data_IF_124006624817
#
_entry.id   IF_124006624817
#
_cell.length_a   1.000
_cell.length_b   1.000
_cell.length_c   1.000
_cell.angle_alpha   90.00
_cell.angle_beta   90.00
_cell.angle_gamma   90.00
#
_symmetry.space_group_name_H-M   'P 1'
#
loop_
_entity.id
_entity.type
_entity.pdbx_description
1 polymer ?
#
# COMPACT_ATOMS: atom_id res chain seq x y z
N UNK A 1 11.74 -29.86 11.99
CA UNK A 1 10.74 -30.77 11.72
C UNK A 1 9.24 -29.86 11.37
N UNK A 2 9.16 -29.19 12.14
CA UNK A 2 7.77 -27.93 11.55
C UNK A 2 7.65 -27.88 10.01
N UNK A 3 8.65 -27.20 9.97
CA UNK A 3 9.32 -26.72 8.31
C UNK A 3 9.08 -28.20 7.30
N UNK A 4 9.67 -28.90 8.04
CA UNK A 4 9.79 -30.18 7.15
C UNK A 4 8.45 -31.00 7.01
N UNK A 5 7.46 -31.08 7.85
CA UNK A 5 6.00 -31.48 7.87
C UNK A 5 5.23 -30.74 7.01
N UNK A 6 5.47 -28.82 7.26
CA UNK A 6 4.81 -28.42 6.33
C UNK A 6 5.07 -28.36 4.60
N UNK A 7 6.51 -28.51 4.73
CA UNK A 7 6.79 -29.23 3.12
C UNK A 7 6.25 -30.06 2.13
N UNK A 8 5.99 -31.16 2.96
CA UNK A 8 5.43 -32.25 3.04
C UNK A 8 4.22 -32.63 2.82
N UNK A 9 3.43 -31.25 3.16
CA UNK A 9 1.97 -31.27 2.66
C UNK A 9 2.10 -30.34 2.11
N UNK A 10 2.66 -29.27 1.52
CA UNK A 10 3.02 -28.80 -0.10
C UNK A 10 2.93 -29.45 -1.45
N UNK A 11 3.59 -30.93 -1.30
CA UNK A 11 3.28 -31.61 -2.22
C UNK A 11 1.79 -32.34 -2.30
N UNK A 12 0.74 -32.13 -1.71
CA UNK A 12 -0.62 -32.81 -1.57
C UNK A 12 -1.59 -31.53 -1.35
N UNK A 13 -1.98 -30.52 -1.14
CA UNK A 13 -2.52 -29.70 -0.64
C UNK A 13 -2.79 -28.42 -1.68
N UNK A 14 -1.05 -27.86 -1.44
CA UNK A 14 -0.52 -26.48 -1.96
C UNK A 14 -1.10 -25.55 -0.81
N UNK A 15 -1.32 -26.10 0.27
CA UNK A 15 -1.92 -25.03 1.68
C UNK A 15 -0.84 -25.71 2.71
N UNK A 16 -0.37 -24.59 3.87
CA UNK A 16 -0.25 -24.82 4.78
C UNK A 16 -1.23 -25.25 5.68
N UNK A 17 -1.15 -26.13 6.55
CA UNK A 17 -2.36 -25.87 7.90
C UNK A 17 -2.04 -24.91 8.93
N UNK A 18 -3.08 -24.23 9.12
CA UNK A 18 -2.82 -22.79 9.54
C UNK A 18 -2.01 -23.44 10.82
N UNK A 19 -2.38 -24.39 11.62
CA UNK A 19 -2.45 -24.88 13.11
C UNK A 19 -0.57 -24.74 13.19
N UNK A 20 -0.12 -25.87 11.79
CA UNK A 20 1.55 -25.71 11.87
C UNK A 20 2.49 -24.38 11.42
N UNK A 21 1.61 -23.40 11.01
CA UNK A 21 2.45 -22.19 10.88
C UNK A 21 2.13 -21.62 12.08
N UNK A 22 1.49 -21.27 13.15
CA UNK A 22 1.09 -20.72 14.37
C UNK A 22 2.15 -21.19 15.15
N UNK A 23 2.00 -23.19 15.32
CA UNK A 23 3.15 -23.61 16.16
C UNK A 23 4.30 -23.05 15.96
N UNK A 24 5.19 -22.75 14.55
CA UNK A 24 6.09 -22.10 13.85
C UNK A 24 6.32 -21.05 14.64
N UNK A 25 5.30 -20.34 14.68
CA UNK A 25 5.25 -18.26 15.30
C UNK A 25 5.75 -18.42 16.62
N UNK A 26 5.00 -19.10 17.43
CA UNK A 26 5.01 -19.15 18.44
C UNK A 26 6.70 -19.76 19.41
N UNK A 27 6.95 -21.14 18.86
CA UNK A 27 8.18 -21.47 19.05
C UNK A 27 9.41 -20.56 18.80
N UNK A 28 9.30 -19.81 17.17
CA UNK A 28 10.00 -18.76 17.20
C UNK A 28 9.95 -17.66 18.16
N UNK A 29 9.23 -17.62 18.15
CA UNK A 29 8.82 -16.30 19.06
C UNK A 29 9.89 -16.34 20.62
N UNK A 30 9.47 -17.62 21.14
CA UNK A 30 10.41 -17.91 22.03
C UNK A 30 11.99 -18.28 22.39
N UNK A 31 12.58 -17.61 21.04
CA UNK A 31 13.34 -17.61 21.22
C UNK A 31 14.43 -16.54 21.09
N UNK A 32 15.93 -16.60 22.05
CA UNK A 32 16.40 -15.16 22.19
C UNK A 32 17.11 -14.54 20.24
N UNK A 33 17.27 -13.21 20.48
CA UNK A 33 17.84 -13.00 18.79
C UNK A 33 18.63 -13.47 18.00
N UNK A 34 19.72 -13.86 18.87
CA UNK A 34 20.70 -14.48 18.28
C UNK A 34 20.16 -15.68 17.92
N UNK A 35 19.40 -16.99 18.19
CA UNK A 35 18.83 -17.86 18.12
C UNK A 35 18.03 -18.25 17.05
N UNK A 36 17.05 -16.58 16.84
CA UNK A 36 16.42 -17.01 15.44
C UNK A 36 17.13 -17.12 14.25
N UNK A 37 18.07 -16.05 14.38
CA UNK A 37 19.41 -16.06 13.16
C UNK A 37 19.89 -17.01 12.95
N UNK A 38 20.37 -17.84 14.06
CA UNK A 38 20.45 -18.96 13.50
C UNK A 38 20.05 -20.04 12.92
N UNK A 39 18.54 -20.20 13.64
CA UNK A 39 16.97 -20.68 12.95
C UNK A 39 16.94 -20.41 11.34
N UNK A 40 17.47 -18.99 10.99
CA UNK A 40 16.95 -18.95 9.24
C UNK A 40 18.30 -19.35 8.87
N UNK A 41 19.74 -19.44 9.75
CA UNK A 41 20.52 -19.84 8.71
C UNK A 41 20.50 -21.70 8.03
N UNK A 42 20.16 -22.05 9.85
CA UNK A 42 20.07 -23.31 9.56
C UNK A 42 18.80 -24.03 8.47
N UNK A 43 18.02 -23.02 8.51
CA UNK A 43 16.86 -23.14 7.08
C UNK A 43 17.63 -23.31 5.85
N UNK A 44 18.26 -21.68 5.98
CA UNK A 44 19.08 -21.89 4.24
C UNK A 44 20.15 -23.06 4.10
N UNK A 45 20.46 -22.95 4.74
CA UNK A 45 21.30 -24.51 4.90
C UNK A 45 20.65 -26.10 4.18
N UNK A 46 19.68 -25.79 5.13
CA UNK A 46 18.66 -27.00 4.89
C UNK A 46 18.17 -26.98 2.99
N UNK A 47 17.79 -26.16 3.00
CA UNK A 47 17.12 -25.90 1.84
C UNK A 47 17.93 -25.59 0.43
N UNK A 48 18.79 -25.07 0.58
CA UNK A 48 19.80 -24.54 -0.30
C UNK A 48 19.95 -24.92 -2.04
N UNK A 49 19.44 -26.37 -1.95
CA UNK A 49 19.58 -27.26 -3.34
C UNK A 49 18.27 -27.34 -3.85
N UNK A 50 17.06 -26.66 -3.23
CA UNK A 50 15.80 -26.67 -4.16
C UNK A 50 15.83 -25.18 -4.42
N UNK A 51 14.75 -25.38 -5.79
CA UNK A 51 14.62 -24.57 -7.05
C UNK A 51 14.70 -23.00 -6.39
N UNK A 52 15.29 -21.86 -7.02
CA UNK A 52 15.25 -20.75 -6.20
C UNK A 52 12.98 -20.15 -6.46
N UNK A 53 12.63 -20.55 -7.04
CA UNK A 53 10.96 -20.50 -6.97
C UNK A 53 10.47 -21.19 -5.44
N UNK A 54 11.12 -22.35 -5.48
CA UNK A 54 10.65 -23.08 -3.93
C UNK A 54 11.02 -22.25 -3.16
N UNK A 55 12.55 -22.16 -3.01
CA UNK A 55 13.16 -21.26 -1.94
C UNK A 55 12.47 -19.80 -1.90
N UNK A 56 11.77 -19.00 -3.06
CA UNK A 56 10.62 -18.10 -2.55
C UNK A 56 9.81 -18.33 -1.90
N UNK A 57 9.02 -19.47 -2.71
CA UNK A 57 7.66 -19.23 -1.57
C UNK A 57 7.89 -19.80 -0.07
N UNK A 58 9.15 -20.19 0.48
CA UNK A 58 9.72 -20.79 1.53
C UNK A 58 9.67 -19.48 2.29
N UNK A 59 10.60 -18.41 1.73
CA UNK A 59 11.05 -17.39 2.53
C UNK A 59 9.78 -16.12 2.47
N UNK A 60 8.99 -15.97 1.66
CA UNK A 60 7.81 -15.58 1.57
C UNK A 60 7.04 -16.18 2.70
N UNK A 61 6.57 -17.31 2.98
CA UNK A 61 6.10 -17.99 3.98
C UNK A 61 6.75 -17.45 5.58
N UNK A 62 7.08 -17.83 5.36
CA UNK A 62 8.47 -17.37 6.90
C UNK A 62 8.71 -15.79 6.96
N UNK A 63 8.81 -14.71 5.95
CA UNK A 63 8.02 -13.52 6.45
C UNK A 63 7.16 -13.13 6.91
N UNK A 64 6.40 -14.12 6.04
CA UNK A 64 4.43 -13.20 6.04
C UNK A 64 4.08 -13.97 7.66
N UNK A 65 4.65 -15.27 8.38
CA UNK A 65 4.50 -15.67 9.45
C UNK A 65 5.27 -15.36 10.38
N UNK A 66 6.61 -15.53 10.68
CA UNK A 66 7.26 -14.69 11.81
C UNK A 66 7.11 -13.42 12.03
N UNK A 67 6.94 -12.68 10.63
CA UNK A 67 6.81 -10.97 11.01
C UNK A 67 8.25 -10.88 11.09
N UNK A 68 9.45 -11.08 11.00
CA UNK A 68 10.85 -10.31 11.54
C UNK A 68 11.42 -9.99 9.94
N UNK A 69 12.28 -8.97 10.06
CA UNK A 69 12.64 -8.54 8.94
C UNK A 69 13.98 -9.43 8.81
N UNK A 70 14.61 -9.96 9.66
CA UNK A 70 15.67 -11.01 9.35
C UNK A 70 15.56 -12.03 8.40
N UNK A 71 14.53 -12.21 8.41
CA UNK A 71 13.70 -12.64 6.80
C UNK A 71 14.34 -12.19 5.41
N UNK A 72 13.96 -10.70 4.87
CA UNK A 72 14.15 -9.96 4.16
C UNK A 72 15.70 -10.35 3.13
N UNK A 73 16.83 -10.16 3.83
CA UNK A 73 17.97 -10.75 3.14
C UNK A 73 18.16 -11.72 2.25
N UNK A 74 17.52 -12.55 2.70
CA UNK A 74 17.21 -14.28 2.37
C UNK A 74 16.76 -13.92 0.87
N UNK A 75 15.19 -13.29 0.77
CA UNK A 75 14.39 -13.24 -0.33
C UNK A 75 15.66 -12.29 -1.32
N UNK A 76 16.09 -11.05 -0.73
CA UNK A 76 16.88 -10.19 -1.64
C UNK A 76 17.88 -10.93 -2.38
N UNK A 77 18.50 -11.70 -1.72
CA UNK A 77 19.05 -12.63 -2.52
C UNK A 77 18.98 -13.23 -3.91
N UNK A 78 17.86 -14.38 -3.88
CA UNK A 78 17.16 -14.70 -4.20
C UNK A 78 17.05 -14.00 -5.83
N UNK A 79 16.41 -13.04 -5.24
CA UNK A 79 15.83 -11.85 -6.31
C UNK A 79 16.95 -11.52 -7.46
N UNK A 80 17.94 -11.42 -7.31
CA UNK A 80 18.91 -11.47 -7.74
C UNK A 80 19.52 -12.42 -8.98
N UNK A 81 18.61 -13.81 -8.23
CA UNK A 81 19.43 -14.29 -9.14
C UNK A 81 19.19 -14.75 -10.85
N UNK A 82 19.86 -15.03 -11.58
CA UNK A 82 19.50 -14.75 -12.90
C UNK A 82 18.26 -16.13 -13.35
N UNK A 83 17.91 -16.74 -12.63
CA UNK A 83 16.94 -17.61 -12.74
C UNK A 83 15.59 -16.79 -12.97
N UNK A 84 15.80 -15.54 -12.58
CA UNK A 84 14.35 -14.63 -12.50
C UNK A 84 14.42 -13.49 -13.65
N UNK A 85 13.66 -13.86 -14.68
CA UNK A 85 13.17 -12.51 -15.69
C UNK A 85 13.01 -10.96 -14.56
N UNK A 86 13.55 -10.28 -15.71
CA UNK A 86 13.57 -9.05 -15.12
C UNK A 86 11.79 -8.63 -14.84
N UNK A 87 10.73 -9.31 -15.32
CA UNK A 87 9.67 -8.99 -15.29
C UNK A 87 9.18 -9.69 -13.54
N UNK A 88 9.70 -10.83 -13.91
CA UNK A 88 10.18 -12.08 -12.23
C UNK A 88 10.81 -10.74 -11.26
N UNK A 89 11.34 -10.13 -11.38
CA UNK A 89 11.99 -9.43 -10.13
C UNK A 89 11.40 -8.31 -10.31
N UNK A 90 10.87 -7.37 -10.98
CA UNK A 90 9.77 -6.66 -10.57
C UNK A 90 8.55 -6.89 -9.88
N UNK A 91 7.82 -8.31 -9.78
CA UNK A 91 6.96 -8.89 -9.12
C UNK A 91 7.33 -9.14 -8.05
N UNK A 92 8.41 -10.10 -7.76
CA UNK A 92 9.15 -10.13 -6.37
C UNK A 92 9.41 -8.83 -5.80
N UNK A 93 9.53 -7.55 -6.12
CA UNK A 93 10.06 -6.34 -5.60
C UNK A 93 8.73 -6.15 -4.65
N UNK A 94 7.80 -6.30 -5.64
CA UNK A 94 6.03 -5.41 -5.59
C UNK A 94 5.42 -6.65 -4.24
N UNK A 95 5.63 -7.91 -4.38
CA UNK A 95 4.94 -8.90 -3.40
C UNK A 95 5.66 -8.56 -1.98
N UNK A 96 7.13 -8.47 -2.30
CA UNK A 96 8.06 -8.04 -0.76
C UNK A 96 7.73 -7.08 -0.27
N UNK A 97 7.46 -5.48 -1.10
CA UNK A 97 7.14 -4.62 -0.02
C UNK A 97 5.28 -4.82 -0.10
N UNK A 98 4.59 -5.58 -0.66
CA UNK A 98 3.55 -5.52 -0.36
C UNK A 98 3.08 -6.26 1.12
N UNK A 99 3.71 -7.28 1.28
CA UNK A 99 4.00 -8.87 2.22
C UNK A 99 4.53 -7.46 3.67
N UNK A 100 5.56 -6.44 3.48
CA UNK A 100 5.91 -5.97 4.69
C UNK A 100 4.25 -4.74 4.68
N UNK A 101 4.03 -4.06 3.87
CA UNK A 101 3.08 -2.97 4.23
C UNK A 101 1.90 -3.97 4.59
N UNK A 102 1.45 -4.98 4.24
CA UNK A 102 -0.11 -5.07 4.72
C UNK A 102 0.48 -6.20 6.06
N UNK A 103 1.34 -6.30 6.56
CA UNK A 103 1.36 -7.13 7.55
C UNK A 103 2.24 -6.67 8.94
N UNK A 104 2.62 -5.16 8.75
CA UNK A 104 2.59 -4.25 9.16
C UNK A 104 4.25 -4.82 10.08
N UNK A 105 5.01 -4.88 9.18
CA UNK A 105 6.26 -5.53 9.26
C UNK A 105 7.02 -3.96 9.95
N UNK A 106 7.32 -3.98 11.49
CA UNK A 106 8.16 -3.10 11.71
C UNK A 106 9.65 -2.96 11.20
N UNK A 107 10.40 -2.24 10.42
CA UNK A 107 11.11 -2.70 9.61
C UNK A 107 12.15 -1.08 9.94
N UNK A 108 12.89 -0.88 10.27
CA UNK A 108 13.59 0.82 9.90
C UNK A 108 13.05 1.72 8.64
N UNK A 109 13.08 2.79 8.50
CA UNK A 109 12.41 3.69 7.09
C UNK A 109 13.41 3.78 6.54
N UNK A 110 14.37 3.85 6.62
CA UNK A 110 15.88 4.05 5.91
C UNK A 110 16.19 3.00 5.83
N UNK A 111 16.43 2.20 6.20
CA UNK A 111 16.77 0.77 5.29
C UNK A 111 15.94 0.67 4.35
N UNK A 112 14.73 0.56 4.61
CA UNK A 112 13.68 0.43 3.69
C UNK A 112 14.16 0.94 2.67
N UNK A 113 13.62 2.26 3.10
CA UNK A 113 14.21 2.88 1.40
C UNK A 113 15.12 2.90 0.82
N UNK A 114 16.11 2.48 1.39
CA UNK A 114 17.65 1.91 0.75
C UNK A 114 17.58 0.65 -0.21
N UNK A 115 17.15 0.02 0.66
CA UNK A 115 16.84 -1.33 0.13
C UNK A 115 15.85 -1.15 -1.52
N UNK A 116 14.95 -0.58 -1.14
CA UNK A 116 13.63 -0.82 -2.21
C UNK A 116 14.87 0.33 -3.05
N UNK A 117 15.01 1.13 -3.35
CA UNK A 117 15.92 2.00 -3.89
C UNK A 117 16.78 1.23 -4.56
N UNK A 118 17.92 0.29 -4.19
CA UNK A 118 19.09 -0.16 -4.69
C UNK A 118 18.25 -1.40 -5.73
N UNK A 119 16.91 -2.01 -5.11
CA UNK A 119 16.27 -3.45 -5.78
C UNK A 119 16.28 -2.89 -7.10
N UNK A 120 14.77 -1.71 -6.78
CA UNK A 120 14.51 -1.06 -8.57
C UNK A 120 15.25 -0.39 -9.06
N UNK A 121 16.65 0.23 -8.96
CA UNK A 121 17.68 0.87 -9.49
C UNK A 121 18.19 -0.37 -10.30
N UNK A 122 18.33 -1.75 -9.78
CA UNK A 122 18.99 -3.01 -10.53
C UNK A 122 18.16 -3.37 -11.46
N UNK A 123 16.65 -3.10 -11.31
CA UNK A 123 15.46 -3.74 -12.42
C UNK A 123 15.87 -2.53 -13.35
N UNK A 124 15.39 -1.72 -13.13
CA UNK A 124 15.54 -0.21 -13.90
C UNK A 124 17.24 -0.19 -14.96
N UNK A 125 18.16 -0.80 -14.61
CA UNK A 125 19.89 -0.67 -15.00
C UNK A 125 19.76 -1.69 -16.47
N UNK A 126 18.78 -2.88 -15.79
CA UNK A 126 18.72 -3.88 -16.52
C UNK A 126 17.72 -3.89 -17.66
N UNK A 127 16.40 -2.94 -17.57
CA UNK A 127 15.69 -2.55 -18.02
C UNK A 127 16.22 -1.45 -19.72
N UNK A 128 17.37 -0.89 -19.00
CA UNK A 128 17.88 0.24 -19.71
C UNK A 128 18.94 -0.19 -20.96
N UNK A 129 19.54 -1.20 -20.18
CA UNK A 129 20.85 -2.44 -20.66
C UNK A 129 19.89 -3.07 -21.84
N UNK A 130 18.76 -4.01 -22.36
CA UNK A 130 17.85 -4.74 -22.96
C UNK A 130 17.36 -3.59 -23.63
N UNK A 131 16.35 -2.16 -23.52
CA UNK A 131 15.72 -1.86 -24.51
C UNK A 131 16.79 -1.55 -25.42
N UNK A 132 15.73 -1.93 -27.10
CA UNK A 132 16.06 -1.16 -28.23
C UNK A 132 15.23 0.39 -28.76
N UNK A 133 15.24 0.96 -28.23
CA UNK A 133 14.12 2.17 -28.53
C UNK A 133 15.34 3.52 -27.70
N UNK A 134 15.56 4.41 -28.55
CA UNK A 134 16.23 5.40 -27.85
C UNK A 134 15.52 6.56 -27.73
N UNK A 135 15.16 7.55 -26.59
CA UNK A 135 14.73 9.07 -26.79
C UNK A 135 15.12 9.79 -27.00
N UNK A 136 15.20 10.68 -27.76
CA UNK A 136 15.94 12.23 -27.34
C UNK A 136 14.62 13.23 -26.58
N UNK A 137 15.54 13.74 -25.95
CA UNK A 137 14.99 14.72 -25.02
C UNK A 137 14.45 15.93 -25.63
N UNK A 138 13.09 16.11 -25.61
CA UNK A 138 12.32 17.31 -25.81
C UNK A 138 12.51 18.51 -25.02
N UNK A 139 12.54 19.57 -25.72
CA UNK A 139 12.87 20.49 -25.39
C UNK A 139 11.31 21.75 -24.88
N UNK A 140 11.59 22.30 -24.41
CA UNK A 140 10.10 22.70 -23.36
C UNK A 140 8.90 23.36 -24.76
N UNK A 141 9.82 24.20 -25.16
CA UNK A 141 9.22 25.47 -26.34
C UNK A 141 8.15 24.18 -27.53
N UNK A 142 8.84 23.09 -27.72
CA UNK A 142 8.37 21.75 -28.52
C UNK A 142 7.64 20.75 -28.21
N UNK A 143 7.41 20.83 -26.19
CA UNK A 143 6.15 20.15 -26.09
C UNK A 143 5.02 20.84 -25.66
N UNK A 144 3.99 20.04 -25.84
CA UNK A 144 2.78 20.20 -25.72
C UNK A 144 1.80 20.56 -24.21
N UNK A 145 1.48 21.62 -24.34
CA UNK A 145 0.35 21.41 -22.98
C UNK A 145 -0.26 20.34 -22.54
N UNK A 146 0.42 19.58 -21.59
CA UNK A 146 -0.32 17.83 -22.08
C UNK A 146 0.75 17.98 -20.85
N UNK A 147 -0.12 17.25 -19.65
CA UNK A 147 0.29 16.68 -18.38
C UNK A 147 -0.14 14.78 -18.79
N UNK A 148 1.14 13.76 -19.05
CA UNK A 148 0.79 12.89 -18.57
C UNK A 148 0.89 12.44 -17.06
N UNK A 149 -0.53 11.71 -16.48
CA UNK A 149 -0.52 10.89 -15.52
C UNK A 149 0.20 9.05 -15.32
N UNK A 150 0.95 8.81 -14.62
CA UNK A 150 1.49 7.33 -14.36
C UNK A 150 1.05 6.92 -13.51
N UNK A 151 0.71 5.35 -13.27
CA UNK A 151 0.46 4.90 -12.02
C UNK A 151 0.68 3.42 -12.19
N UNK A 152 0.69 2.44 -11.49
CA UNK A 152 0.88 0.84 -11.74
C UNK A 152 -0.54 0.53 -11.11
N UNK A 153 -1.38 1.54 -10.81
CA UNK A 153 -2.50 0.92 -9.89
C UNK A 153 -3.90 1.96 -10.80
N UNK A 154 -4.50 1.05 -10.74
CA UNK A 154 -6.33 1.94 -10.77
C UNK A 154 -7.02 1.15 -10.54
N UNK A 155 -7.32 0.85 -9.25
CA UNK A 155 -8.23 -0.11 -8.79
C UNK A 155 -9.23 1.02 -8.18
N UNK A 156 -10.45 0.52 -7.98
CA UNK A 156 -11.88 1.05 -7.72
C UNK A 156 -12.23 2.57 -6.88
N UNK A 157 -13.44 3.25 -7.51
CA UNK A 157 -13.37 4.70 -7.31
C UNK A 157 -13.22 5.48 -5.71
N UNK A 158 -13.19 4.52 -4.62
CA UNK A 158 -12.71 4.88 -3.27
C UNK A 158 -11.68 4.50 -3.04
N UNK A 159 -10.45 4.09 -4.07
CA UNK A 159 -9.16 3.84 -4.07
C UNK A 159 -8.01 5.12 -3.66
N UNK A 160 -7.33 5.66 -2.20
CA UNK A 160 -7.20 6.80 -2.10
C UNK A 160 -6.22 7.09 -3.98
N UNK A 161 -5.23 6.59 -4.19
CA UNK A 161 -4.68 7.06 -5.39
C UNK A 161 -5.53 7.29 -6.38
N UNK A 162 -6.93 6.42 -6.84
CA UNK A 162 -7.51 6.97 -8.37
C UNK A 162 -8.47 8.17 -7.44
N UNK A 163 -8.40 8.21 -6.38
CA UNK A 163 -9.28 9.60 -6.43
C UNK A 163 -8.17 11.16 -6.22
N UNK A 164 -7.08 10.87 -5.62
CA UNK A 164 -6.01 11.79 -5.99
C UNK A 164 -5.51 12.01 -7.48
N UNK A 165 -5.68 11.04 -8.64
CA UNK A 165 -5.48 11.67 -9.78
C UNK A 165 -6.52 12.20 -10.28
N UNK A 166 -7.71 11.35 -9.91
CA UNK A 166 -9.41 12.65 -10.39
C UNK A 166 -8.87 14.14 -9.97
N UNK A 167 -8.78 14.19 -8.98
CA UNK A 167 -8.84 16.15 -8.52
C UNK A 167 -7.35 16.69 -9.04
N UNK A 168 -6.62 15.81 -9.02
CA UNK A 168 -4.84 16.21 -9.81
C UNK A 168 -5.42 17.09 -11.46
N UNK A 169 -6.26 15.83 -12.09
CA UNK A 169 -6.81 15.90 -13.47
C UNK A 169 -7.72 17.20 -13.48
N UNK A 170 -8.39 17.18 -12.60
CA UNK A 170 -9.55 18.39 -12.17
C UNK A 170 -8.77 19.86 -12.42
N UNK A 171 -8.18 19.68 -11.45
CA UNK A 171 -7.19 20.97 -11.40
C UNK A 171 -6.22 21.84 -12.61
N UNK A 172 -5.85 20.43 -13.34
CA UNK A 172 -4.90 20.49 -14.58
C UNK A 172 -5.26 21.34 -15.77
N UNK A 173 -6.53 20.44 -15.91
CA UNK A 173 -7.70 20.91 -17.03
C UNK A 173 -8.32 22.20 -16.78
N UNK A 174 -8.55 22.44 -15.75
CA UNK A 174 -8.61 24.10 -14.99
C UNK A 174 -7.78 25.12 -15.54
N UNK A 175 -6.52 24.54 -15.07
CA UNK A 175 -5.50 25.44 -15.88
C UNK A 175 -4.77 25.70 -17.08
N UNK A 176 -5.43 24.68 -17.83
CA UNK A 176 -5.68 24.83 -19.85
C UNK A 176 -5.14 23.44 -19.70
N UNK A 177 -4.38 22.21 -19.09
CA UNK A 177 -3.57 21.18 -19.80
C UNK A 177 -4.77 20.36 -20.43
N UNK A 178 -4.21 19.46 -21.43
CA UNK A 178 -4.77 18.12 -21.98
C UNK A 178 -4.15 17.01 -20.75
N UNK A 179 -5.14 16.25 -20.27
CA UNK A 179 -4.72 15.20 -19.06
C UNK A 179 -5.05 13.62 -19.97
N UNK A 180 -3.98 13.04 -20.00
CA UNK A 180 -4.00 11.71 -20.04
C UNK A 180 -3.47 10.79 -18.81
N UNK A 181 -4.09 9.38 -18.77
CA UNK A 181 -3.66 8.88 -17.96
C UNK A 181 -2.73 7.89 -18.20
N UNK A 182 -2.34 7.37 -17.88
CA UNK A 182 -1.53 5.54 -18.26
C UNK A 182 -0.88 4.68 -16.96
N UNK A 183 -1.74 3.85 -17.15
CA UNK A 183 -1.65 2.62 -16.04
C UNK A 183 -0.04 1.49 -16.45
N UNK A 184 0.55 1.83 -15.72
CA UNK A 184 1.51 0.79 -16.42
C UNK A 184 1.86 -0.25 -15.85
N UNK A 185 2.98 -0.55 -14.78
CA UNK A 185 3.25 -2.27 -14.40
C UNK A 185 1.84 -2.95 -13.85
N UNK A 186 1.36 -3.98 -13.39
CA UNK A 186 0.71 -4.32 -12.80
C UNK A 186 0.96 -6.00 -12.43
N UNK A 187 1.00 -6.52 -10.87
CA UNK A 187 1.36 -7.80 -10.86
C UNK A 187 0.17 -8.49 -11.12
N UNK A 188 0.34 -9.41 -11.52
CA UNK A 188 -1.01 -10.28 -11.82
C UNK A 188 -0.31 -11.96 -11.75
N UNK A 189 -1.58 -12.84 -11.20
CA UNK A 189 -1.48 -14.18 -11.53
C UNK A 189 -0.54 -14.70 -12.17
N UNK A 190 -0.41 -14.36 -13.83
CA UNK A 190 0.43 -15.39 -14.02
C UNK A 190 1.78 -15.24 -14.28
N UNK A 191 2.69 -14.57 -13.04
CA UNK A 191 3.70 -14.28 -13.11
C UNK A 191 4.87 -15.57 -13.13
N UNK A 192 4.14 -16.50 -12.73
CA UNK A 192 4.73 -17.69 -12.17
C UNK A 192 6.13 -18.06 -11.11
N UNK A 193 5.62 -17.18 -10.49
CA UNK A 193 6.05 -16.63 -9.03
C UNK A 193 5.44 -17.40 -8.29
N UNK A 194 6.19 -18.06 -7.53
CA UNK A 194 5.25 -19.07 -6.47
C UNK A 194 5.99 -18.35 -4.88
N UNK A 195 4.46 -17.03 -4.06
CA UNK A 195 4.49 -16.19 -3.48
C UNK A 195 3.49 -16.55 -2.44
N UNK A 196 3.98 -16.86 -0.88
CA UNK A 196 2.79 -17.25 -0.12
C UNK A 196 2.04 -15.44 -0.18
N UNK A 197 0.78 -15.82 -0.14
CA UNK A 197 -0.42 -15.14 -0.29
C UNK A 197 -0.24 -14.00 -0.95
N UNK A 198 0.17 -14.23 -2.32
CA UNK A 198 0.53 -13.21 -3.46
C UNK A 198 -0.84 -12.22 -3.07
N UNK A 199 -0.33 -11.20 -3.37
CA UNK A 199 -1.25 -10.06 -3.54
C UNK A 199 -1.59 -9.40 -5.02
N UNK A 200 -2.66 -9.71 -5.06
CA UNK A 200 -3.29 -9.49 -6.52
C UNK A 200 -3.66 -8.08 -7.14
N UNK A 201 -3.80 -7.72 -7.85
CA UNK A 201 -4.60 -6.31 -7.90
C UNK A 201 -5.54 -6.51 -9.18
N UNK A 202 -6.87 -6.12 -8.81
CA UNK A 202 -7.96 -6.10 -9.80
C UNK A 202 -7.92 -4.47 -10.29
N UNK A 203 -7.78 -4.53 -11.36
CA UNK A 203 -7.92 -3.08 -11.92
C UNK A 203 -9.23 -3.13 -12.48
N UNK A 204 -9.55 -2.28 -12.92
CA UNK A 204 -10.90 -1.72 -13.65
C UNK A 204 -10.68 -1.89 -15.20
N UNK A 205 -9.44 -1.99 -15.64
CA UNK A 205 -9.12 -2.29 -16.93
C UNK A 205 -8.18 -3.51 -17.14
N UNK A 206 -9.00 -4.63 -17.68
CA UNK A 206 -8.62 -6.29 -18.13
C UNK A 206 -7.85 -6.04 -19.61
N UNK A 207 -7.95 -5.00 -20.00
CA UNK A 207 -7.63 -5.01 -21.77
C UNK A 207 -6.11 -3.86 -22.01
N UNK A 208 -5.29 -4.40 -22.90
CA UNK A 208 -4.27 -3.45 -22.89
C UNK A 208 -5.27 -2.56 -24.17
N UNK A 209 -4.48 -1.29 -23.98
CA UNK A 209 -5.12 -0.21 -24.99
C UNK A 209 -5.52 1.12 -24.33
N UNK A 210 -6.23 1.64 -25.42
CA UNK A 210 -6.89 3.21 -24.85
C UNK A 210 -8.48 2.70 -24.47
N UNK A 211 -8.82 3.51 -23.03
CA UNK A 211 -9.92 3.33 -22.27
C UNK A 211 -10.48 4.59 -22.02
N UNK A 212 -11.81 4.62 -21.49
CA UNK A 212 -12.68 5.30 -21.13
C UNK A 212 -13.57 4.96 -20.10
N UNK A 213 -13.57 5.35 -18.25
CA UNK A 213 -14.19 5.07 -17.69
C UNK A 213 -14.77 6.33 -16.99
N UNK A 214 -15.45 6.06 -16.42
CA UNK A 214 -16.99 7.31 -15.70
C UNK A 214 -16.47 6.32 -14.51
N UNK A 215 -16.13 7.82 -13.47
CA UNK A 215 -15.86 7.48 -12.07
C UNK A 215 -17.46 8.48 -11.91
N UNK A 216 -17.49 8.06 -10.10
CA UNK A 216 -18.23 9.14 -9.92
C UNK A 216 -18.43 10.74 -9.84
N UNK A 217 -17.26 11.22 -10.04
CA UNK A 217 -17.40 12.72 -10.39
C UNK A 217 -16.38 13.38 -11.40
N UNK A 218 -16.53 12.54 -12.59
CA UNK A 218 -15.43 12.57 -13.63
C UNK A 218 -15.33 11.20 -14.60
N UNK A 219 -14.83 11.65 -15.79
CA UNK A 219 -14.34 10.82 -16.51
C UNK A 219 -12.93 10.38 -16.85
N UNK A 220 -11.78 9.21 -16.58
CA UNK A 220 -11.08 9.08 -16.80
C UNK A 220 -10.51 8.59 -18.25
N UNK A 221 -10.39 9.36 -19.39
CA UNK A 221 -9.31 8.55 -20.05
C UNK A 221 -7.91 8.38 -20.21
N UNK A 222 -7.63 6.97 -20.89
CA UNK A 222 -6.07 6.87 -21.00
C UNK A 222 -6.02 5.66 -21.36
N UNK A 223 -4.55 5.12 -21.10
CA UNK A 223 -4.08 3.87 -22.18
C UNK A 223 -3.22 3.29 -20.98
N UNK A 224 -3.85 1.96 -20.48
CA UNK A 224 -3.60 0.63 -20.06
C UNK A 224 -2.52 -0.24 -21.08
N UNK A 225 -1.55 -0.12 -20.30
CA UNK A 225 -0.01 -0.78 -21.30
C UNK A 225 -0.27 -2.43 -20.90
N UNK A 226 -0.99 -2.25 -19.89
CA UNK A 226 -0.84 -4.19 -19.64
C UNK A 226 0.57 -4.63 -19.53
N UNK A 227 1.43 -4.61 -19.31
CA UNK A 227 2.83 -5.42 -19.13
C UNK A 227 2.81 -6.33 -18.55
N UNK A 228 3.15 -7.63 -19.10
CA UNK A 228 2.93 -8.77 -18.53
C UNK A 228 4.08 -10.17 -19.16
N UNK A 229 4.32 -10.65 -18.29
CA UNK A 229 5.70 -11.69 -18.27
C UNK A 229 6.73 -11.84 -19.85
N UNK A 230 5.58 -12.22 -20.88
CA UNK A 230 6.39 -12.50 -22.23
C UNK A 230 6.38 -11.09 -23.18
N UNK A 231 6.34 -10.11 -22.66
CA UNK A 231 6.49 -8.80 -23.50
C UNK A 231 7.03 -7.36 -22.24
N UNK A 232 7.21 -7.37 -21.02
CA UNK A 232 7.54 -6.51 -20.35
C UNK A 232 8.47 -5.07 -20.77
N UNK A 233 9.63 -5.85 -21.40
CA UNK A 233 10.34 -4.74 -21.99
C UNK A 233 9.81 -4.18 -23.08
N UNK A 234 9.54 -5.08 -24.01
CA UNK A 234 8.92 -4.04 -25.39
C UNK A 234 7.16 -3.74 -24.99
N UNK A 235 6.12 -3.71 -23.96
CA UNK A 235 5.21 -3.11 -23.69
C UNK A 235 5.97 -1.82 -22.51
N UNK A 236 6.64 -1.96 -22.36
CA UNK A 236 7.28 -0.40 -21.25
C UNK A 236 7.62 0.80 -22.95
N UNK A 237 8.66 -0.12 -23.62
CA UNK A 237 9.14 0.69 -24.73
C UNK A 237 8.26 0.90 -25.45
N UNK A 238 7.09 0.68 -25.81
CA UNK A 238 6.09 0.49 -27.01
C UNK A 238 5.11 2.02 -26.17
N UNK A 239 4.94 1.70 -24.54
CA UNK A 239 4.24 2.93 -24.07
C UNK A 239 5.27 3.98 -23.82
N UNK A 240 6.29 3.57 -23.62
CA UNK A 240 6.95 5.44 -23.65
C UNK A 240 7.23 6.16 -25.15
N UNK A 241 7.31 4.97 -25.95
CA UNK A 241 7.13 5.67 -27.20
C UNK A 241 5.62 6.50 -27.58
N UNK A 242 4.58 6.40 -27.07
CA UNK A 242 3.10 6.68 -27.29
C UNK A 242 3.38 7.70 -26.47
N UNK A 243 3.93 7.64 -25.57
CA UNK A 243 4.04 9.19 -24.47
C UNK A 243 5.14 10.37 -25.21
N UNK A 244 6.37 9.80 -25.86
CA UNK A 244 7.15 10.60 -26.62
C UNK A 244 6.42 11.07 -27.62
N UNK A 245 5.66 10.28 -28.27
CA UNK A 245 4.95 10.90 -29.47
C UNK A 245 4.04 12.29 -29.30
N UNK A 246 3.12 12.27 -27.61
CA UNK A 246 2.21 12.92 -27.27
C UNK A 246 3.13 14.29 -26.57
N UNK A 247 4.34 13.98 -26.82
CA UNK A 247 5.48 15.14 -26.42
C UNK A 247 4.61 16.22 -25.23
N UNK A 248 4.64 15.61 -23.85
CA UNK A 248 3.80 16.18 -22.52
C UNK A 248 4.66 17.11 -22.13
N UNK A 249 4.49 17.76 -21.97
CA UNK A 249 5.23 19.06 -21.11
C UNK A 249 6.12 18.67 -19.93
N UNK A 250 5.36 17.55 -19.15
CA UNK A 250 5.55 17.04 -18.19
C UNK A 250 4.90 15.63 -17.73
N UNK A 251 5.52 14.77 -16.62
CA UNK A 251 5.06 13.58 -16.38
C UNK A 251 4.60 13.86 -14.94
N UNK A 252 3.48 13.48 -14.63
CA UNK A 252 3.38 12.89 -13.53
C UNK A 252 3.39 11.33 -12.69
N UNK A 253 4.02 11.21 -12.19
CA UNK A 253 4.19 9.33 -11.37
C UNK A 253 3.06 9.86 -9.93
N UNK A 254 2.39 9.00 -10.08
CA UNK A 254 1.79 9.07 -9.03
C UNK A 254 1.80 7.98 -7.64
N UNK A 255 2.07 7.97 -6.58
CA UNK A 255 3.05 6.68 -6.01
C UNK A 255 4.37 6.65 -6.17
N UNK A 256 4.78 5.26 -6.42
CA UNK A 256 6.57 4.52 -6.18
C UNK A 256 7.01 4.13 -7.83
N UNK A 257 8.10 3.99 -7.58
CA UNK A 257 8.48 2.87 -8.65
C UNK A 257 8.07 2.23 -9.30
N UNK A 258 7.84 3.47 -10.40
CA UNK A 258 7.23 3.14 -11.87
C UNK A 258 8.01 3.19 -12.80
N UNK A 259 8.69 2.20 -13.64
CA UNK A 259 9.20 2.04 -14.61
C UNK A 259 9.16 3.04 -15.57
N UNK A 260 7.72 2.64 -16.33
CA UNK A 260 7.15 3.33 -17.08
C UNK A 260 7.67 5.02 -17.11
N UNK A 261 7.53 5.63 -15.89
CA UNK A 261 7.73 7.08 -15.96
C UNK A 261 8.86 7.37 -15.87
N UNK A 262 10.06 6.41 -15.13
CA UNK A 262 11.70 6.13 -15.51
C UNK A 262 12.04 6.55 -16.28
N UNK A 263 11.41 5.73 -17.32
CA UNK A 263 11.57 5.62 -19.14
C UNK A 263 11.71 6.79 -19.62
N UNK A 264 10.47 7.76 -19.17
CA UNK A 264 9.93 9.15 -19.47
C UNK A 264 10.77 10.28 -19.19
N UNK A 265 11.88 10.20 -18.14
CA UNK A 265 12.70 11.03 -17.72
C UNK A 265 13.66 11.08 -18.63
N UNK A 266 14.00 10.46 -20.25
CA UNK A 266 14.77 10.18 -21.47
C UNK A 266 14.17 11.42 -21.89
N UNK A 267 13.12 11.86 -22.43
CA UNK A 267 12.62 12.85 -23.21
C UNK A 267 11.86 14.10 -22.77
N UNK A 268 11.13 14.26 -21.05
CA UNK A 268 10.55 15.06 -20.44
C UNK A 268 10.74 15.50 -19.27
N UNK A 269 10.34 16.70 -18.34
CA UNK A 269 10.49 16.16 -17.07
C UNK A 269 9.78 15.36 -16.29
N UNK A 270 10.17 14.44 -15.45
CA UNK A 270 9.49 13.52 -14.77
C UNK A 270 8.89 14.02 -12.96
N UNK A 271 7.94 14.39 -12.55
CA UNK A 271 7.59 14.56 -10.95
C UNK A 271 6.60 13.35 -10.69
N UNK A 272 6.72 13.45 -9.34
CA UNK A 272 7.07 11.98 -8.55
C UNK A 272 5.96 12.74 -7.47
N UNK A 273 4.72 12.18 -7.10
CA UNK A 273 3.62 12.34 -5.80
C UNK A 273 3.53 10.93 -5.18
N UNK A 274 4.28 11.08 -4.17
CA UNK A 274 4.03 9.83 -3.25
C UNK A 274 2.10 9.66 -2.46
N UNK A 275 1.81 8.82 -2.51
CA UNK A 275 0.91 8.62 -1.56
C UNK A 275 0.38 7.89 -0.43
N UNK A 276 1.62 7.87 0.30
CA UNK A 276 1.98 7.60 2.01
C UNK A 276 2.94 8.60 2.67
N UNK A 277 2.68 8.69 3.69
CA UNK A 277 3.69 9.35 4.19
C UNK A 277 5.23 9.49 4.09
N UNK A 278 5.93 8.22 3.87
CA UNK A 278 6.98 7.87 3.50
C UNK A 278 7.35 8.79 2.44
N UNK A 279 9.25 8.68 1.52
CA UNK A 279 9.18 9.10 0.83
C UNK A 279 9.25 7.75 -0.56
N UNK A 280 8.72 8.32 -1.42
CA UNK A 280 8.50 7.41 -2.50
C UNK A 280 9.99 6.92 -3.17
N UNK A 281 10.15 5.71 -3.85
CA UNK A 281 11.11 5.42 -4.21
C UNK A 281 11.04 5.63 -5.78
N UNK A 282 12.01 6.64 -6.32
CA UNK A 282 11.64 7.29 -7.88
C UNK A 282 12.72 7.51 -7.81
N UNK A 283 13.36 7.77 -9.75
CA UNK A 283 14.47 8.31 -9.51
C UNK A 283 13.73 9.54 -10.77
N UNK A 284 12.70 10.41 -10.54
CA UNK A 284 12.12 11.52 -10.98
C UNK A 284 12.95 12.82 -9.80
N UNK A 285 13.60 13.98 -11.12
CA UNK A 285 14.39 14.89 -9.92
C UNK A 285 13.34 15.51 -9.12
N UNK A 286 11.97 15.88 -9.25
CA UNK A 286 11.31 16.43 -8.70
C UNK A 286 10.30 15.66 -8.10
N UNK A 287 9.84 15.83 -6.49
CA UNK A 287 9.16 15.44 -5.59
C UNK A 287 8.38 15.78 -4.44
N UNK A 288 6.98 15.73 -5.04
CA UNK A 288 5.87 16.37 -4.10
C UNK A 288 5.78 15.26 -3.36
N UNK A 289 5.87 15.97 -2.17
CA UNK A 289 5.80 15.12 -0.62
C UNK A 289 4.16 15.02 -0.37
N UNK A 290 3.69 13.96 0.29
CA UNK A 290 2.28 12.97 0.20
C UNK A 290 1.52 14.27 1.37
N UNK A 291 2.44 14.09 2.21
CA UNK A 291 2.14 15.03 3.82
C UNK A 291 2.91 16.53 4.01
N UNK A 292 2.46 17.16 5.20
CA UNK A 292 3.28 17.94 5.70
C UNK A 292 4.07 17.86 6.63
N UNK A 293 5.41 17.64 6.45
CA UNK A 293 7.00 16.85 7.31
C UNK A 293 7.01 18.49 8.31
N UNK A 294 7.91 17.83 8.89
CA UNK A 294 8.13 19.03 10.29
C UNK A 294 9.67 19.59 9.58
N UNK A 295 10.38 20.60 9.92
CA UNK A 295 11.34 20.47 9.70
C UNK A 295 13.04 19.25 9.76
N UNK A 296 12.46 18.63 10.79
CA UNK A 296 13.24 17.18 11.08
C UNK A 296 13.23 16.52 10.36
N UNK A 297 11.88 15.89 9.59
CA UNK A 297 11.69 14.78 8.78
C UNK A 297 11.74 15.45 7.61
N UNK A 298 11.83 16.61 6.98
CA UNK A 298 12.10 17.11 6.06
C UNK A 298 14.30 16.84 6.39
N UNK A 299 14.66 17.56 6.75
CA UNK A 299 16.59 17.68 6.78
C UNK A 299 16.98 16.08 6.93
N UNK A 300 15.97 15.11 7.45
CA UNK A 300 16.27 13.70 7.14
C UNK A 300 15.95 12.92 6.19
N UNK A 301 14.68 13.33 5.58
CA UNK A 301 14.72 12.74 3.77
C UNK A 301 15.72 13.63 3.03
N UNK A 302 15.77 14.91 2.95
CA UNK A 302 16.71 15.25 2.26
C UNK A 302 18.17 14.77 1.93
N UNK A 303 18.92 13.88 2.87
CA UNK A 303 19.67 12.96 3.02
C UNK A 303 19.51 11.86 2.55
N UNK A 304 18.46 11.69 2.09
CA UNK A 304 18.19 10.16 1.53
C UNK A 304 18.24 10.51 -0.03
N UNK A 305 17.74 11.74 -0.56
CA UNK A 305 17.22 12.27 -1.82
C UNK A 305 19.04 12.14 -2.79
N UNK A 306 18.91 11.68 -4.10
CA UNK A 306 20.11 11.85 -5.22
C UNK A 306 20.75 12.98 -5.28
N UNK A 307 21.45 13.32 -5.58
CA UNK A 307 22.39 14.74 -5.83
C UNK A 307 21.55 15.54 -6.87
N UNK A 308 20.46 15.09 -7.46
CA UNK A 308 19.71 15.64 -8.62
C UNK A 308 18.04 15.93 -8.16
N UNK A 309 17.96 15.08 -7.14
CA UNK A 309 16.22 15.29 -6.78
C UNK A 309 16.15 16.55 -5.79
N UNK A 310 15.40 16.90 -6.05
CA UNK A 310 15.27 18.13 -4.91
C UNK A 310 13.36 17.54 -4.52
N UNK A 311 12.56 18.20 -3.32
CA UNK A 311 11.27 18.52 -3.07
C UNK A 311 10.61 19.23 -3.31
N UNK A 312 9.54 19.08 -3.39
CA UNK A 312 8.72 20.51 -3.86
C UNK A 312 7.64 20.61 -2.96
N UNK A 313 7.37 21.17 -2.13
CA UNK A 313 6.26 21.49 -0.56
C UNK A 313 4.74 22.10 -2.06
N UNK A 314 3.66 21.39 -1.64
CA UNK A 314 2.64 21.73 -2.25
C UNK A 314 1.65 21.63 -1.08
N UNK A 315 1.05 22.62 -0.58
CA UNK A 315 0.25 22.75 0.21
C UNK A 315 -0.97 22.15 -0.57
N UNK A 316 -1.45 20.97 0.76
CA UNK A 316 -2.24 20.02 -0.41
C UNK A 316 -3.97 20.69 0.67
N UNK A 317 -4.37 20.74 -0.10
CA UNK A 317 -5.81 20.41 0.73
C UNK A 317 -6.75 19.23 0.03
N UNK A 318 -6.87 18.62 0.86
CA UNK A 318 -7.87 16.99 0.35
C UNK A 318 -9.34 18.05 0.76
N UNK A 319 -9.38 18.82 -0.34
CA UNK A 319 -10.71 19.28 -0.61
C UNK A 319 -11.61 18.29 -1.63
N UNK A 320 -11.82 17.40 -1.74
CA UNK A 320 -12.52 16.59 -2.03
C UNK A 320 -13.84 16.85 -1.79
N UNK A 321 -14.64 16.94 -2.64
CA UNK A 321 -16.00 16.94 -2.67
C UNK A 321 -17.10 16.47 -1.18
N UNK A 322 -16.26 17.23 -0.23
CA UNK A 322 -16.80 16.96 1.23
C UNK A 322 -17.94 17.61 1.47
N UNK A 323 -19.56 16.35 1.07
CA UNK A 323 -20.54 16.96 1.06
C UNK A 323 -20.68 16.43 2.72
N UNK A 324 -21.20 17.59 3.47
CA UNK A 324 -21.96 17.60 4.56
C UNK A 324 -22.89 16.43 4.41
N UNK A 325 -23.06 14.97 4.83
CA UNK A 325 -23.90 14.41 4.78
C UNK A 325 -24.98 14.07 5.38
N UNK A 326 -26.20 14.51 5.15
CA UNK A 326 -27.52 13.74 6.47
C UNK A 326 -26.80 12.45 7.54
N UNK A 327 -27.25 13.23 8.56
CA UNK A 327 -26.72 11.79 9.80
C UNK A 327 -27.72 10.95 9.84
N UNK A 328 -27.16 9.64 9.75
CA UNK A 328 -27.78 8.04 9.36
C UNK A 328 -28.47 8.15 10.91
N UNK A 329 -29.42 7.59 11.15
CA UNK A 329 -30.09 6.67 12.34
C UNK A 329 -29.23 5.38 12.41
N UNK A 330 -28.50 5.48 13.66
CA UNK A 330 -27.84 3.90 14.49
C UNK A 330 -29.07 2.71 14.08
N UNK A 331 -30.04 2.72 14.02
CA UNK A 331 -31.12 1.74 14.16
C UNK A 331 -30.95 1.15 12.28
N UNK A 332 -31.34 2.04 11.60
CA UNK A 332 -30.66 1.78 9.93
C UNK A 332 -29.76 0.45 9.91
N UNK A 333 -28.81 0.29 10.92
CA UNK A 333 -27.54 -0.62 10.80
C UNK A 333 -27.73 -1.82 12.07
N UNK A 334 -29.00 -1.68 12.55
CA UNK A 334 -28.75 -2.48 13.52
C UNK A 334 -28.50 -2.09 14.98
N UNK A 335 -28.20 -1.56 15.15
CA UNK A 335 -27.43 -0.48 16.40
C UNK A 335 -28.41 0.20 17.51
N UNK A 336 -28.60 0.26 18.76
CA UNK A 336 -29.59 0.86 19.50
C UNK A 336 -29.11 2.61 19.32
N UNK A 337 -29.85 3.08 19.22
CA UNK A 337 -29.99 4.62 19.25
C UNK A 337 -29.01 4.99 20.37
N UNK A 338 -29.41 4.75 21.55
CA UNK A 338 -28.70 5.23 22.92
C UNK A 338 -27.21 4.67 22.91
N UNK A 339 -26.66 3.52 22.10
CA UNK A 339 -25.44 2.89 22.06
C UNK A 339 -24.23 4.33 21.28
N UNK A 340 -22.92 4.18 22.63
CA UNK A 340 -22.11 4.70 21.65
C UNK A 340 -21.00 4.06 20.80
N UNK A 341 -21.35 4.91 19.49
CA UNK A 341 -20.33 3.47 18.48
C UNK A 341 -18.93 4.31 18.38
N UNK A 342 -18.40 3.64 18.58
CA UNK A 342 -16.88 3.52 17.96
C UNK A 342 -16.46 2.97 16.80
N UNK A 343 -16.07 3.53 15.64
CA UNK A 343 -15.85 3.15 14.01
C UNK A 343 -14.82 2.55 14.27
N UNK A 344 -14.76 1.21 13.47
CA UNK A 344 -13.12 0.75 12.77
C UNK A 344 -13.43 0.96 11.82
N UNK A 345 -12.81 1.65 10.62
CA UNK A 345 -12.94 1.12 9.17
C UNK A 345 -11.77 0.87 8.73
N UNK A 346 -11.55 0.11 7.67
CA UNK A 346 -10.76 -0.28 6.79
C UNK A 346 -11.15 -1.57 5.43
N UNK A 347 -10.56 -1.79 4.73
CA UNK A 347 -10.27 -3.02 3.60
C UNK A 347 -9.35 -4.49 4.35
N UNK A 348 -8.21 -3.90 5.25
CA UNK A 348 -7.14 -4.91 5.77
C UNK A 348 -7.61 -4.81 7.49
N UNK A 349 -8.55 -4.75 7.83
CA UNK A 349 -8.99 -4.91 9.38
C UNK A 349 -8.54 -6.32 9.74
N UNK A 350 -8.18 -7.19 9.23
CA UNK A 350 -7.79 -8.80 9.43
C UNK A 350 -6.70 -8.93 9.74
N UNK A 351 -5.64 -8.15 8.82
CA UNK A 351 -4.57 -8.03 9.18
C UNK A 351 -3.93 -7.01 10.43
N UNK A 352 -4.72 -5.93 10.16
CA UNK A 352 -4.15 -4.45 11.04
C UNK A 352 -4.87 -4.48 12.65
N UNK A 353 -6.01 -5.54 12.65
CA UNK A 353 -6.17 -5.49 13.97
C UNK A 353 -5.84 -6.85 14.79
N UNK A 354 -4.59 -6.26 15.23
CA UNK A 354 -3.90 -7.73 15.89
C UNK A 354 -4.39 -8.42 17.35
N UNK A 355 -4.41 -9.02 17.73
CA UNK A 355 -4.51 -9.81 18.85
C UNK A 355 -4.00 -8.53 20.46
N UNK A 356 -3.29 -7.62 20.36
CA UNK A 356 -2.75 -6.64 21.66
C UNK A 356 -3.86 -5.55 21.11
N UNK A 357 -3.92 -5.01 20.04
CA UNK A 357 -5.52 -4.32 19.61
C UNK A 357 -6.90 -4.48 20.06
N UNK A 358 -6.92 -5.73 19.81
CA UNK A 358 -8.09 -6.85 20.37
C UNK A 358 -8.09 -6.69 21.83
N UNK A 359 -7.03 -7.22 22.67
CA UNK A 359 -6.73 -6.67 24.04
C UNK A 359 -7.66 -5.10 24.98
N UNK A 360 -7.05 -3.96 23.76
CA UNK A 360 -7.25 -2.60 24.07
C UNK A 360 -9.10 -2.95 23.46
N UNK A 361 -9.22 -2.92 22.31
CA UNK A 361 -10.56 -2.74 21.97
C UNK A 361 -12.11 -3.32 23.63
N UNK A 362 -11.20 -4.09 23.66
CA UNK A 362 -12.07 -5.12 24.97
C UNK A 362 -11.51 -4.20 25.97
N UNK A 363 -10.72 -3.69 26.49
CA UNK A 363 -10.79 -2.59 27.41
C UNK A 363 -11.68 -1.46 27.39
N UNK A 364 -11.07 -1.37 26.41
CA UNK A 364 -12.52 -0.07 25.92
C UNK A 364 -13.86 -0.17 26.21
N UNK A 365 -14.21 -1.57 26.03
CA UNK A 365 -15.55 -1.76 26.12
C UNK A 365 -15.93 -2.06 27.74
N UNK A 366 -15.34 -2.68 27.99
CA UNK A 366 -15.06 -3.20 29.38
C UNK A 366 -15.32 -1.55 30.58
N UNK A 367 -14.75 -0.52 29.90
CA UNK A 367 -15.24 0.39 30.67
C UNK A 367 -15.80 1.46 30.21
N UNK A 368 -16.47 1.44 29.16
CA UNK A 368 -17.16 2.51 28.60
C UNK A 368 -18.74 1.05 28.61
N UNK A 369 -19.52 0.52 29.16
CA UNK A 369 -20.75 -0.20 29.23
C UNK A 369 -21.85 0.02 27.91
N UNK A 370 -22.01 1.47 27.44
CA UNK A 370 -22.45 1.87 26.34
C UNK A 370 -21.77 1.68 25.41
N UNK A 371 -20.90 1.03 24.82
CA UNK A 371 -20.02 1.56 23.54
C UNK A 371 -20.07 0.16 22.92
N UNK A 372 -20.13 0.38 21.71
CA UNK A 372 -20.18 -0.80 20.81
C UNK A 372 -19.28 -0.39 19.64
N UNK A 373 -18.51 -1.56 18.39
CA UNK A 373 -17.97 -1.29 17.40
C UNK A 373 -19.14 -1.60 16.68
N UNK A 374 -18.80 -0.61 15.61
CA UNK A 374 -19.26 -0.96 14.21
C UNK A 374 -17.90 -0.74 13.11
N UNK A 375 -17.96 -2.16 12.94
CA UNK A 375 -16.75 -2.42 11.63
C UNK A 375 -17.55 -2.06 10.14
N UNK A 376 -16.47 -1.50 9.77
CA UNK A 376 -16.65 -1.36 7.96
C UNK A 376 -15.47 -1.25 7.41
N UNK A 377 -15.97 -1.98 6.28
CA UNK A 377 -15.27 -2.83 5.64
C UNK A 377 -14.62 -3.88 5.24
N UNK A 378 -13.76 -4.48 4.85
CA UNK A 378 -13.83 -5.98 4.32
C UNK A 378 -13.09 -7.08 5.67
N UNK A 379 -13.59 -6.99 6.05
CA UNK A 379 -13.85 -7.71 7.50
C UNK A 379 -13.99 -9.29 8.49
N UNK A 380 -14.63 -10.14 7.22
CA UNK A 380 -14.89 -11.23 7.40
C UNK A 380 -14.44 -12.50 8.00
N UNK A 381 -13.05 -12.34 7.94
CA UNK A 381 -12.45 -13.56 8.99
C UNK A 381 -12.41 -12.70 10.48
N UNK A 382 -12.00 -11.18 10.71
CA UNK A 382 -12.14 -10.64 12.07
C UNK A 382 -13.28 -11.28 12.82
N UNK A 383 -14.36 -11.26 12.26
CA UNK A 383 -15.69 -11.93 13.06
C UNK A 383 -15.50 -12.73 13.84
N UNK A 384 -14.49 -13.77 13.09
CA UNK A 384 -14.08 -15.24 13.61
C UNK A 384 -13.34 -14.67 14.92
N UNK A 385 -12.41 -14.04 15.42
CA UNK A 385 -11.44 -13.55 15.97
C UNK A 385 -11.78 -13.18 17.31
N UNK A 386 -13.35 -12.48 17.01
CA UNK A 386 -13.89 -12.20 18.35
C UNK A 386 -14.32 -13.12 19.56
N UNK A 387 -13.50 -12.83 20.84
CA UNK A 387 -14.02 -13.42 22.28
C UNK A 387 -15.65 -13.28 21.84
N UNK A 388 -15.98 -14.66 22.49
CA UNK A 388 -17.74 -14.60 22.63
C UNK A 388 -18.12 -13.97 23.27
N UNK A 389 -17.51 -13.54 24.62
CA UNK A 389 -18.13 -12.77 25.72
C UNK A 389 -18.44 -11.19 24.98
N UNK A 390 -18.04 -10.36 23.59
CA UNK A 390 -17.85 -9.07 23.42
C UNK A 390 -18.98 -9.34 21.86
N UNK A 391 -18.66 -10.23 21.18
CA UNK A 391 -19.76 -10.76 19.92
C UNK A 391 -21.08 -9.71 20.11
N UNK A 392 -22.03 -9.91 20.84
CA UNK A 392 -23.05 -8.68 20.55
C UNK A 392 -22.19 -7.57 20.83
N UNK A 393 -21.45 -6.83 21.20
CA UNK A 393 -21.20 -5.99 21.31
C UNK A 393 -19.96 -5.03 19.76
N UNK A 394 -19.87 -6.09 18.77
CA UNK A 394 -19.71 -6.12 17.06
C UNK A 394 -20.46 -6.01 16.48
N UNK A 395 -20.79 -4.84 15.46
CA UNK A 395 -21.84 -4.79 14.31
C UNK A 395 -20.89 -4.72 13.26
N UNK A 396 -20.93 -5.96 12.60
CA UNK A 396 -20.01 -6.17 11.42
C UNK A 396 -20.53 -5.37 9.76
N UNK A 397 -20.65 -4.08 9.67
CA UNK A 397 -21.52 -3.21 8.70
C UNK A 397 -21.06 -4.25 7.05
N UNK A 398 -19.87 -4.07 6.76
CA UNK A 398 -19.43 -4.60 5.35
C UNK A 398 -19.00 -4.00 4.67
N UNK A 399 -18.81 -3.97 3.34
CA UNK A 399 -18.10 -3.15 2.16
C UNK A 399 -19.20 -2.32 2.31
N UNK A 400 -19.30 -0.80 2.12
CA UNK A 400 -20.19 0.16 1.51
C UNK A 400 -19.55 1.03 0.48
N UNK A 401 -20.23 1.81 -0.69
CA UNK A 401 -19.85 2.51 -1.30
C UNK A 401 -19.95 3.94 -0.93
N UNK A 402 -21.33 4.09 0.14
CA UNK A 402 -21.62 5.37 0.78
C UNK A 402 -20.75 5.64 2.17
N UNK A 403 -19.55 5.40 2.00
CA UNK A 403 -18.90 5.56 3.20
C UNK A 403 -19.13 6.50 4.43
N UNK A 404 -18.72 7.82 3.81
CA UNK A 404 -19.04 9.04 4.62
C UNK A 404 -20.45 9.17 5.04
N UNK A 405 -21.18 8.58 4.16
CA UNK A 405 -22.59 8.61 5.18
C UNK A 405 -23.03 7.44 6.00
N UNK A 406 -22.42 6.34 5.86
CA UNK A 406 -22.18 5.30 6.86
C UNK A 406 -21.71 5.56 8.18
N UNK A 407 -20.45 6.45 7.98
CA UNK A 407 -19.84 6.90 9.23
C UNK A 407 -20.67 7.67 10.28
N UNK A 408 -21.10 8.30 9.40
CA UNK A 408 -22.20 9.81 10.50
C UNK A 408 -22.97 8.99 11.58
N UNK A 409 -22.63 7.41 11.65
CA UNK A 409 -23.36 6.47 13.03
C UNK A 409 -22.41 6.75 14.41
N UNK A 410 -21.47 7.30 13.74
CA UNK A 410 -20.19 7.17 14.90
C UNK A 410 -20.46 7.98 15.70
N UNK A 411 -19.67 8.15 16.68
CA UNK A 411 -19.15 9.09 17.50
C UNK A 411 -17.69 8.82 18.54
N UNK A 412 -17.21 8.13 17.55
CA UNK A 412 -15.83 8.00 17.70
C UNK A 412 -15.33 6.96 17.13
N UNK A 413 -13.78 7.77 15.86
CA UNK A 413 -13.01 6.78 14.87
C UNK A 413 -12.04 6.13 15.64
N UNK A 414 -11.93 4.98 15.63
CA UNK A 414 -10.80 4.07 16.38
C UNK A 414 -9.79 3.65 15.61
N UNK A 415 -8.04 4.01 15.30
CA UNK A 415 -7.58 3.75 14.10
C UNK A 415 -6.75 2.86 14.28
N UNK A 416 -6.60 1.49 14.12
CA UNK A 416 -5.87 0.68 14.36
C UNK A 416 -4.02 0.69 14.18
N UNK A 417 -3.44 0.26 14.59
CA UNK A 417 -1.61 0.49 13.95
C UNK A 417 -1.69 0.19 12.63
N UNK A 418 -1.50 0.92 11.88
CA UNK A 418 -1.46 0.65 9.97
C UNK A 418 -0.63 1.58 9.61
N UNK A 419 0.20 1.82 8.25
CA UNK A 419 0.14 2.54 7.64
C UNK A 419 -1.12 3.02 6.32
N UNK A 420 -1.11 4.13 6.22
CA UNK A 420 -2.63 4.67 5.22
C UNK A 420 -3.51 4.76 6.09
N UNK A 421 -4.78 4.71 5.18
CA UNK A 421 -6.17 4.83 6.41
C UNK A 421 -5.98 6.14 6.29
N UNK A 422 -5.46 7.62 5.84
CA UNK A 422 -5.94 8.55 6.08
C UNK A 422 -6.70 9.25 5.49
N UNK A 423 -7.37 8.60 4.62
CA UNK A 423 -8.67 8.93 3.48
C UNK A 423 -9.97 8.85 4.97
N UNK A 424 -10.12 7.64 5.62
CA UNK A 424 -11.01 7.37 6.29
C UNK A 424 -11.08 8.20 7.66
N UNK A 425 -9.89 8.44 8.37
CA UNK A 425 -9.94 9.54 9.10
C UNK A 425 -10.54 11.01 8.79
N UNK A 426 -10.22 11.41 7.94
CA UNK A 426 -10.27 12.69 7.10
C UNK A 426 -12.10 12.64 6.86
N UNK A 427 -12.61 11.55 6.45
CA UNK A 427 -14.05 11.42 6.41
C UNK A 427 -15.06 11.56 8.01
N UNK A 428 -14.13 11.27 8.84
CA UNK A 428 -14.71 10.92 10.37
C UNK A 428 -14.40 12.60 10.77
N UNK A 429 -13.11 13.26 10.32
CA UNK A 429 -13.00 14.75 11.35
C UNK A 429 -14.28 15.77 10.53
N UNK A 430 -14.38 15.55 8.74
CA UNK A 430 -15.56 16.49 8.33
C UNK A 430 -16.92 16.00 8.74
N UNK A 431 -16.87 14.41 9.07
CA UNK A 431 -18.41 14.73 9.55
C UNK A 431 -18.35 14.89 11.69
N UNK A 432 -17.62 15.54 11.85
CA UNK A 432 -16.88 16.10 13.00
C UNK A 432 -16.70 14.68 14.34
N UNK A 433 -16.68 13.85 13.37
CA UNK A 433 -16.31 12.44 14.34
C UNK A 433 -14.78 12.71 15.12
N UNK A 434 -14.21 12.64 16.42
CA UNK A 434 -13.08 12.43 16.88
C UNK A 434 -12.53 11.42 16.64
N UNK A 435 -10.84 11.73 16.41
CA UNK A 435 -10.37 10.27 15.95
C UNK A 435 -8.60 10.10 16.54
N UNK A 436 -9.14 8.84 17.21
CA UNK A 436 -8.07 8.43 18.10
C UNK A 436 -7.08 7.26 17.45
N UNK A 437 -5.85 7.92 17.18
CA UNK A 437 -4.61 6.74 16.90
C UNK A 437 -3.42 7.26 17.51
N UNK A 438 -2.73 6.58 16.81
CA UNK A 438 -0.84 6.28 17.47
C UNK A 438 -0.45 7.31 16.54
N UNK A 439 0.92 8.47 17.22
CA UNK A 439 1.98 8.77 16.98
C UNK A 439 2.65 8.48 15.45
N UNK A 440 2.95 7.08 15.56
CA UNK A 440 3.53 6.56 14.09
C UNK A 440 2.72 6.50 13.29
N UNK A 441 1.51 6.56 13.14
CA UNK A 441 -0.01 6.46 11.83
C UNK A 441 0.32 7.91 10.89
N UNK A 442 0.22 7.40 9.63
CA UNK A 442 -0.18 8.62 8.83
C UNK A 442 -1.41 9.24 8.99
N UNK A 443 -2.34 8.74 9.68
CA UNK A 443 -3.08 9.45 10.77
C UNK A 443 -3.12 10.91 11.29
N UNK A 444 -2.09 10.76 12.25
CA UNK A 444 -1.39 11.69 13.15
C UNK A 444 -1.37 13.45 12.78
N UNK A 445 -1.13 12.83 10.98
CA UNK A 445 -0.75 14.14 10.62
C UNK A 445 -1.90 15.03 10.85
N UNK A 446 -3.02 14.40 10.80
CA UNK A 446 -4.44 15.11 10.16
C UNK A 446 -5.17 15.41 11.48
N UNK A 447 -5.16 14.73 13.06
CA UNK A 447 -5.46 14.38 13.83
C UNK A 447 -5.52 14.92 14.90
N UNK A 448 -3.79 15.86 14.84
CA UNK A 448 -3.09 16.61 16.02
C UNK A 448 -2.86 15.71 17.23
N UNK A 449 -2.15 16.45 18.20
CA UNK A 449 -1.48 15.46 19.71
C UNK A 449 -2.59 15.22 20.46
N UNK A 450 -3.35 16.07 20.44
CA UNK A 450 -4.29 15.54 21.69
C UNK A 450 -5.17 14.17 21.43
N UNK A 451 -5.21 13.62 20.06
CA UNK A 451 -6.17 12.47 20.10
C UNK A 451 -5.11 11.25 19.29
N UNK A 452 -3.38 11.54 19.92
CA UNK A 452 -2.81 11.22 19.44
C UNK A 452 -2.06 10.69 20.68
N UNK A 453 -1.93 9.13 20.53
CA UNK A 453 -1.61 7.90 21.39
C UNK A 453 0.20 7.44 21.60
N UNK A 454 1.13 7.45 22.21
CA UNK A 454 2.03 6.63 21.94
C UNK A 454 2.29 5.05 21.84
N UNK A 455 1.33 4.51 22.77
CA UNK A 455 1.01 2.84 22.56
C UNK A 455 -0.49 3.33 22.54
N UNK A 456 -0.84 1.40 21.91
CA UNK A 456 -1.76 0.52 22.03
C UNK A 456 -3.03 1.14 23.37
N UNK A 457 -1.85 1.03 24.15
CA UNK A 457 -2.61 0.30 25.92
C UNK A 457 -3.30 2.19 25.74
N UNK A 458 -2.40 2.95 25.81
CA UNK A 458 -2.53 4.81 26.36
C UNK A 458 -4.00 5.13 25.20
N UNK A 459 -4.46 4.10 24.36
CA UNK A 459 -5.61 4.45 23.27
C UNK A 459 -6.99 4.40 24.65
N UNK A 460 -7.10 3.50 25.69
CA UNK A 460 -8.08 2.91 26.75
C UNK A 460 -8.60 4.23 27.36
N UNK A 461 -7.31 5.02 27.64
CA UNK A 461 -6.97 6.50 28.52
C UNK A 461 -7.88 7.26 27.84
N UNK A 462 -7.43 7.68 26.48
CA UNK A 462 -8.22 8.51 25.73
C UNK A 462 -9.57 8.32 25.34
N UNK A 463 -10.26 7.13 25.30
CA UNK A 463 -11.67 6.48 24.90
C UNK A 463 -12.21 7.27 26.13
N UNK A 464 -11.89 6.93 27.16
CA UNK A 464 -12.40 7.17 28.43
C UNK A 464 -12.96 8.26 28.64
#
# INVERSE_FOLDING_TARGET
>A
MILQRGLGQLDATGEYEEGTLHELKESYDLLEEKQQGDVLRIIEQSFKNLPDTVLIYIWSTLLAVLRDEKVIPFIEVLMNHETFTIWQRAELMHQLQRTIFTNGLAVDEKDEYRRNDRIYNSIMDKIREEKKKTFSYIPLEKRQKKVVIILNQLVGRQHAPTRIILQTKEYLEAFGYEVKVYVGFMPNENSGIMWYKQCIWNNFMERQGYFKCNVENGRIEGYNARIENDNFEKNLEDTAELIYREAPEWVLEVGEETFLADLCREFTTVVTRGCVKTIPVTNAPIIVLASDYTLEEEQRYQNWLKPYQQFVEVKHSIVGNTVVVEKEKKENYGIPEDKFVILLVGNRLVQEVTEDFLKTIYAILEENPKAVLAVIGNCGALEKRIAEAYRERFYFLGYTEELQKTMTIGDLFLNPPRQGGGTGAMYAILQEIPVVTLDNCDVQVNVGKVFTCDSVESMVNLVH
#
